data_IF_883357584857
#
_entry.id   IF_883357584857
#
_cell.length_a   1.000
_cell.length_b   1.000
_cell.length_c   1.000
_cell.angle_alpha   90.00
_cell.angle_beta   90.00
_cell.angle_gamma   90.00
#
_symmetry.space_group_name_H-M   'P 1'
#
loop_
_entity.id
_entity.type
_entity.pdbx_description
1 polymer ?
#
# COMPACT_ATOMS: atom_id res chain seq x y z
N UNK A 1 3.85 -13.41 3.63
CA UNK A 1 3.24 -12.12 3.55
C UNK A 1 3.62 -11.15 1.52
N UNK A 2 2.62 -10.69 1.25
CA UNK A 2 3.35 -9.86 0.48
C UNK A 2 4.41 -8.92 0.37
N UNK A 3 4.18 -8.26 1.85
CA UNK A 3 5.07 -6.86 1.73
C UNK A 3 6.66 -7.63 1.97
N UNK A 4 7.02 -9.11 2.41
CA UNK A 4 8.19 -9.39 2.20
C UNK A 4 8.83 -9.81 0.74
N UNK A 5 7.66 -10.42 -0.10
CA UNK A 5 8.18 -10.44 -1.48
C UNK A 5 8.61 -8.89 -2.15
N UNK A 6 7.71 -7.91 -1.95
CA UNK A 6 7.84 -6.59 -2.33
C UNK A 6 8.97 -5.97 -1.88
N UNK A 7 9.62 -6.65 -0.73
CA UNK A 7 10.89 -6.07 -0.22
C UNK A 7 12.13 -6.70 -0.97
N UNK A 8 11.92 -8.23 -1.24
CA UNK A 8 13.12 -8.50 -1.43
C UNK A 8 12.71 -8.67 -3.12
N UNK A 9 12.29 -7.91 -3.66
CA UNK A 9 12.19 -7.71 -5.21
C UNK A 9 12.97 -6.55 -5.40
N UNK A 10 12.40 -5.54 -4.91
CA UNK A 10 12.78 -4.44 -5.17
C UNK A 10 14.34 -4.35 -4.35
N UNK A 11 14.53 -5.05 -3.23
CA UNK A 11 16.04 -4.65 -2.69
C UNK A 11 16.83 -5.64 -3.89
N UNK A 12 16.39 -6.70 -4.36
CA UNK A 12 17.18 -7.25 -5.74
C UNK A 12 17.43 -6.32 -7.15
N UNK A 13 16.66 -5.54 -7.02
CA UNK A 13 16.66 -4.11 -8.19
C UNK A 13 17.61 -3.17 -8.10
N UNK A 14 17.79 -2.86 -7.08
CA UNK A 14 18.64 -2.10 -6.40
C UNK A 14 20.11 -2.26 -5.78
N UNK A 15 20.06 -3.35 -5.85
CA UNK A 15 21.42 -3.96 -5.09
C UNK A 15 22.65 -3.92 -5.94
N UNK A 16 22.46 -3.75 -7.35
CA UNK A 16 23.62 -3.19 -8.02
C UNK A 16 24.20 -1.67 -7.75
N UNK A 17 22.98 -0.82 -7.68
CA UNK A 17 23.36 0.11 -7.46
C UNK A 17 24.08 0.65 -6.08
N UNK A 18 23.60 0.42 -5.04
CA UNK A 18 23.95 0.10 -3.66
C UNK A 18 25.32 -0.58 -3.38
N UNK A 19 25.40 -1.74 -4.35
CA UNK A 19 26.91 -1.89 -4.06
C UNK A 19 28.04 -1.00 -5.29
N UNK A 20 27.54 -0.26 -5.73
CA UNK A 20 28.17 0.59 -6.69
C UNK A 20 28.67 1.39 -5.97
N UNK A 21 28.48 1.78 -5.01
CA UNK A 21 28.06 3.50 -3.92
C UNK A 21 27.02 4.50 -4.77
N UNK A 22 26.49 4.12 -5.34
CA UNK A 22 25.15 5.10 -6.13
C UNK A 22 24.31 5.35 -4.86
N UNK A 23 23.90 4.30 -4.66
CA UNK A 23 22.64 4.63 -3.72
C UNK A 23 22.77 5.09 -2.35
N UNK A 24 22.29 5.36 -1.57
CA UNK A 24 22.67 5.29 0.39
C UNK A 24 21.86 4.39 0.58
N UNK A 25 22.09 3.68 1.61
CA UNK A 25 21.20 2.43 2.73
C UNK A 25 19.65 3.21 2.96
N UNK A 26 19.23 4.91 3.41
CA UNK A 26 18.36 5.15 3.34
C UNK A 26 17.13 5.34 2.22
N UNK A 27 17.83 5.53 1.03
CA UNK A 27 17.33 5.43 -0.27
C UNK A 27 16.39 4.31 -0.32
N UNK A 28 17.25 3.51 -0.29
CA UNK A 28 16.44 1.56 -0.43
C UNK A 28 15.17 1.47 0.26
N UNK A 29 15.44 2.15 1.41
CA UNK A 29 14.09 2.29 2.30
C UNK A 29 13.29 2.68 2.08
N UNK A 30 13.29 4.14 1.96
CA UNK A 30 12.62 5.24 1.17
C UNK A 30 11.66 4.78 0.09
N UNK A 31 12.49 4.26 -1.36
CA UNK A 31 12.06 3.54 -2.21
C UNK A 31 11.41 2.82 -2.22
N UNK A 32 11.42 1.55 -1.25
CA UNK A 32 10.73 0.43 -0.82
C UNK A 32 9.45 0.76 -0.57
N UNK A 33 9.29 1.52 0.55
CA UNK A 33 8.32 2.23 0.82
C UNK A 33 7.07 3.07 -0.18
N UNK A 34 7.73 4.50 -0.95
CA UNK A 34 6.97 4.58 -2.11
C UNK A 34 6.69 4.56 -3.15
N UNK A 35 7.15 2.64 -3.33
CA UNK A 35 6.69 1.69 -4.04
C UNK A 35 5.15 1.42 -3.41
N UNK A 36 5.24 0.95 -2.47
CA UNK A 36 3.96 0.52 -1.78
C UNK A 36 3.10 1.13 -1.67
N UNK A 37 3.03 2.59 -1.26
CA UNK A 37 2.03 4.20 -1.39
C UNK A 37 1.82 3.95 -2.67
N UNK A 38 2.67 4.39 -3.74
CA UNK A 38 1.87 4.49 -4.74
C UNK A 38 1.15 3.01 -5.40
N UNK A 39 1.51 2.10 -5.47
CA UNK A 39 0.67 1.04 -5.85
C UNK A 39 -0.91 0.66 -4.92
N UNK A 40 -0.74 0.87 -3.53
CA UNK A 40 -2.03 1.36 -3.00
C UNK A 40 -2.83 2.71 -3.47
N UNK A 41 -2.13 4.08 -3.61
CA UNK A 41 -2.88 5.16 -3.73
C UNK A 41 -3.79 4.70 -5.17
N UNK A 42 -3.05 4.04 -5.94
CA UNK A 42 -3.65 3.88 -7.20
C UNK A 42 -4.81 2.80 -6.88
N UNK A 43 -4.59 1.99 -6.60
CA UNK A 43 -6.17 0.84 -6.02
C UNK A 43 -6.97 1.63 -5.30
N UNK A 44 -6.60 2.45 -4.17
CA UNK A 44 -7.81 3.61 -3.60
C UNK A 44 -8.51 4.49 -4.36
N UNK A 45 -7.31 5.01 -5.32
CA UNK A 45 -8.68 6.34 -6.41
C UNK A 45 -9.23 4.83 -7.00
N UNK A 46 -8.78 3.86 -8.23
CA UNK A 46 -9.55 2.91 -8.94
C UNK A 46 -11.40 2.43 -8.01
N UNK A 47 -10.77 2.16 -6.63
CA UNK A 47 -12.07 1.74 -5.50
C UNK A 47 -12.81 3.40 -5.59
N UNK A 48 -12.57 4.07 -5.09
CA UNK A 48 -12.90 5.38 -5.15
C UNK A 48 -14.12 5.72 -6.66
N UNK A 49 -12.70 5.52 -7.66
CA UNK A 49 -14.20 5.59 -8.77
C UNK A 49 -15.27 4.66 -9.16
N UNK A 50 -15.14 3.33 -9.13
CA UNK A 50 -15.90 2.19 -8.92
C UNK A 50 -17.06 2.34 -8.03
N UNK A 51 -16.73 2.94 -6.91
CA UNK A 51 -17.99 3.36 -5.41
C UNK A 51 -18.55 4.60 -5.99
N UNK A 52 -18.03 5.57 -6.86
CA UNK A 52 -18.85 6.72 -7.34
C UNK A 52 -19.52 6.29 -8.55
N UNK A 53 -18.98 5.78 -9.30
CA UNK A 53 -20.07 5.12 -10.63
C UNK A 53 -20.97 4.12 -10.28
N UNK A 54 -20.95 3.49 -9.16
CA UNK A 54 -22.08 2.28 -9.00
C UNK A 54 -23.31 2.83 -8.05
N UNK A 55 -23.26 4.28 -7.85
CA UNK A 55 -24.81 4.95 -7.76
C UNK A 55 -25.41 4.43 -6.12
N UNK A 56 -24.38 3.63 -5.29
CA UNK A 56 -25.42 3.13 -3.84
C UNK A 56 -24.53 3.72 -2.60
N UNK A 57 -25.86 4.42 -1.62
CA UNK A 57 -25.47 5.02 -0.96
C UNK A 57 -24.44 4.30 -0.11
N UNK A 58 -23.32 4.24 0.17
CA UNK A 58 -21.98 3.60 1.17
C UNK A 58 -22.70 4.42 3.05
N UNK A 59 -23.66 3.23 3.43
CA UNK A 59 -23.44 3.39 5.29
C UNK A 59 -22.49 2.44 4.98
N UNK A 60 -21.04 3.24 5.35
CA UNK A 60 -19.63 2.47 5.42
C UNK A 60 -20.04 1.97 6.99
N UNK A 61 -20.55 2.54 7.97
CA UNK A 61 -21.24 1.97 9.77
C UNK A 61 -20.89 0.16 9.71
N UNK A 62 -20.51 0.01 10.81
CA UNK A 62 -20.22 -1.42 10.89
C UNK A 62 -21.91 -1.71 11.63
N UNK A 63 -21.82 -2.53 11.12
CA UNK A 63 -23.91 -2.88 11.00
C UNK A 63 -23.74 -3.52 12.96
N UNK A 64 -25.04 -2.59 13.35
CA UNK A 64 -24.87 -2.96 14.96
C UNK A 64 -25.05 -4.63 15.43
N UNK A 65 -25.47 -5.68 14.73
CA UNK A 65 -24.95 -7.38 14.79
C UNK A 65 -23.75 -7.65 15.18
N UNK A 66 -22.61 -6.76 14.45
CA UNK A 66 -21.19 -6.72 14.35
C UNK A 66 -20.54 -6.17 15.63
N UNK A 67 -20.88 -5.12 15.95
CA UNK A 67 -20.89 -4.25 16.98
C UNK A 67 -20.84 -4.81 18.46
N UNK A 68 -19.86 -4.83 19.58
CA UNK A 68 -20.41 -5.30 20.68
C UNK A 68 -20.06 -3.79 21.81
N UNK A 69 -21.73 -3.82 22.81
CA UNK A 69 -21.33 -2.47 23.59
C UNK A 69 -20.76 -2.75 24.70
N UNK A 70 -19.88 -1.57 25.72
CA UNK A 70 -18.86 -1.84 26.60
C UNK A 70 -19.31 -0.65 27.55
N UNK A 71 -20.10 -1.16 28.36
CA UNK A 71 -20.37 -0.01 29.71
C UNK A 71 -20.54 -0.84 30.49
#
# INVERSE_FOLDING_TARGET
NIDAVIAVILLKMVWGEYKAGNLAEADIETSSFATFLFGRMIGCAAEIDDHTFRGKNMDTRTPASKCSYVG
#
